data_IF_222402011685
#
_entry.id   IF_222402011685
#
_cell.length_a   1.000
_cell.length_b   1.000
_cell.length_c   1.000
_cell.angle_alpha   90.00
_cell.angle_beta   90.00
_cell.angle_gamma   90.00
#
_symmetry.space_group_name_H-M   'P 1'
#
loop_
_entity.id
_entity.type
_entity.pdbx_description
1 polymer ?
#
# COMPACT_ATOMS: atom_id res chain seq x y z
N UNK A 1 -11.88 6.16 17.69
CA UNK A 1 -10.73 5.56 17.94
C UNK A 1 -9.61 4.52 19.46
N UNK A 2 -9.54 3.89 19.32
CA UNK A 2 -9.39 2.84 20.58
C UNK A 2 -7.61 3.11 20.24
N UNK A 3 -6.98 2.96 21.59
CA UNK A 3 -5.22 2.60 21.82
C UNK A 3 -4.77 1.68 20.51
N UNK A 4 -5.65 0.56 20.77
CA UNK A 4 -5.16 -0.78 20.02
C UNK A 4 -5.39 -0.26 18.08
N UNK A 5 -6.61 0.38 17.89
CA UNK A 5 -6.37 1.04 16.39
C UNK A 5 -5.63 1.87 15.76
N UNK A 6 -5.09 3.02 17.11
CA UNK A 6 -4.21 3.84 16.79
C UNK A 6 -2.71 2.43 16.76
N UNK A 7 -2.47 1.76 17.78
CA UNK A 7 -0.97 0.96 17.94
C UNK A 7 -1.10 0.54 16.41
N UNK A 8 -1.99 -0.23 15.99
CA UNK A 8 -1.54 -0.62 14.44
C UNK A 8 -1.63 0.09 13.12
N UNK A 9 -2.14 1.48 13.37
CA UNK A 9 -1.59 2.72 12.43
C UNK A 9 -0.44 3.39 12.43
N UNK A 10 -0.10 3.54 13.90
CA UNK A 10 1.59 3.95 13.61
C UNK A 10 2.41 2.52 14.05
N UNK A 11 2.04 1.54 14.43
CA UNK A 11 2.89 0.73 13.21
C UNK A 11 3.27 0.19 11.99
N UNK A 12 2.40 0.78 11.39
CA UNK A 12 2.71 1.10 9.98
C UNK A 12 3.71 2.21 9.53
N UNK A 13 3.77 3.35 10.43
CA UNK A 13 4.67 4.40 10.24
C UNK A 13 6.11 4.38 11.12
N UNK A 14 5.85 3.35 11.54
CA UNK A 14 6.80 3.14 12.59
C UNK A 14 7.88 1.88 12.57
N UNK A 15 9.42 2.10 11.52
CA UNK A 15 10.15 1.67 11.65
C UNK A 15 11.04 1.94 13.48
N UNK A 16 11.00 3.74 13.73
CA UNK A 16 12.36 4.42 13.73
C UNK A 16 11.29 3.83 15.72
N UNK A 17 12.27 3.39 16.58
CA UNK A 17 11.80 3.77 17.86
C UNK A 17 11.11 2.21 18.40
N UNK A 18 10.72 1.30 17.93
CA UNK A 18 10.06 0.34 17.79
C UNK A 18 11.40 -0.85 18.54
N UNK A 19 10.98 -1.28 19.53
CA UNK A 19 11.69 -2.33 20.54
C UNK A 19 10.86 -3.79 19.81
N UNK A 20 11.68 -4.76 19.52
CA UNK A 20 11.84 -6.11 18.95
C UNK A 20 12.17 -6.87 19.78
N UNK A 21 11.74 -8.11 20.19
CA UNK A 21 12.11 -9.12 21.24
C UNK A 21 12.84 -10.37 20.42
N UNK A 22 13.78 -10.76 20.46
CA UNK A 22 14.69 -11.62 19.56
C UNK A 22 15.11 -12.56 20.77
N UNK A 23 14.63 -14.05 20.15
CA UNK A 23 15.65 -15.49 20.59
C UNK A 23 17.15 -15.49 20.15
N UNK A 24 17.81 -15.52 20.25
CA UNK A 24 19.35 -15.65 20.01
C UNK A 24 20.19 -16.73 20.45
N UNK A 25 20.05 -18.11 20.43
CA UNK A 25 20.78 -19.10 21.32
C UNK A 25 19.79 -19.55 22.76
N UNK A 26 19.13 -19.10 22.42
CA UNK A 26 18.08 -19.13 24.09
C UNK A 26 17.82 -18.26 24.90
N UNK A 27 18.66 -16.78 24.54
CA UNK A 27 18.87 -15.44 25.33
C UNK A 27 17.36 -14.61 24.66
N UNK A 28 16.28 -14.53 25.63
CA UNK A 28 16.05 -12.96 24.86
C UNK A 28 16.31 -11.52 24.63
N UNK A 29 16.41 -11.16 23.86
CA UNK A 29 17.12 -9.78 23.89
C UNK A 29 16.57 -8.95 23.33
N UNK A 30 16.11 -7.39 23.54
CA UNK A 30 15.36 -6.37 23.27
C UNK A 30 16.01 -4.71 22.49
N UNK A 31 15.78 -5.28 21.38
CA UNK A 31 16.67 -4.30 20.40
C UNK A 31 15.60 -2.94 19.92
N UNK A 32 16.25 -1.61 19.80
CA UNK A 32 15.68 -0.62 18.84
C UNK A 32 15.73 -0.71 17.39
N UNK A 33 14.79 -0.64 16.48
CA UNK A 33 14.34 -0.76 15.09
C UNK A 33 15.27 0.68 15.00
N UNK A 34 16.08 0.74 14.19
CA UNK A 34 16.53 2.48 13.45
C UNK A 34 17.22 2.60 12.26
N UNK A 35 16.05 1.68 11.40
CA UNK A 35 15.81 2.29 9.93
C UNK A 35 15.35 0.32 9.49
N UNK A 36 15.24 0.44 8.06
CA UNK A 36 14.55 -0.54 7.12
C UNK A 36 15.38 0.24 5.51
N UNK A 37 16.31 -1.09 5.60
CA UNK A 37 16.81 -1.03 4.38
C UNK A 37 15.97 -2.19 3.52
N UNK A 38 16.57 -2.12 2.13
CA UNK A 38 15.87 -3.26 1.23
C UNK A 38 16.88 -4.74 1.34
N UNK A 39 17.38 -5.13 2.26
CA UNK A 39 18.01 -5.95 3.05
C UNK A 39 17.42 -6.29 4.13
N UNK A 40 17.54 -5.68 5.12
CA UNK A 40 17.28 -5.80 6.14
C UNK A 40 16.18 -4.70 7.40
N UNK A 41 15.99 -4.79 8.66
CA UNK A 41 16.07 -3.91 9.46
C UNK A 41 16.84 -3.71 10.03
N UNK A 42 17.56 -2.17 10.48
CA UNK A 42 18.74 -2.29 10.94
C UNK A 42 18.37 -1.58 12.50
N UNK A 43 19.02 -2.25 13.77
CA UNK A 43 18.85 -2.21 14.79
C UNK A 43 19.97 -1.91 15.20
N UNK A 44 20.03 -1.04 16.57
CA UNK A 44 21.11 -0.54 17.04
C UNK A 44 22.24 -1.35 17.61
N UNK A 45 22.07 -3.01 16.81
CA UNK A 45 23.40 -3.53 17.13
C UNK A 45 23.99 -4.04 16.22
N UNK A 46 23.64 -3.84 14.88
CA UNK A 46 23.92 -3.69 13.41
C UNK A 46 23.35 -5.12 13.64
N UNK A 47 22.55 -5.81 12.21
CA UNK A 47 22.65 -7.14 11.97
C UNK A 47 21.45 -6.57 10.59
N UNK A 48 21.82 -7.92 9.46
CA UNK A 48 20.98 -8.35 8.88
C UNK A 48 20.25 -9.07 8.52
N UNK A 49 18.71 -9.17 8.68
CA UNK A 49 17.76 -10.23 9.11
C UNK A 49 17.38 -10.08 8.23
N UNK A 50 17.37 -11.55 7.42
CA UNK A 50 16.49 -11.75 6.42
C UNK A 50 14.92 -11.89 6.39
N UNK A 51 14.00 -11.40 6.06
CA UNK A 51 12.94 -11.06 6.15
C UNK A 51 11.89 -10.57 4.97
N UNK A 52 11.16 -11.38 4.51
CA UNK A 52 10.53 -10.98 3.32
C UNK A 52 9.35 -9.83 3.45
N UNK A 53 9.75 -8.30 2.89
CA UNK A 53 8.95 -7.27 3.17
C UNK A 53 8.01 -7.38 1.02
N UNK A 54 6.31 -7.57 2.11
CA UNK A 54 5.42 -7.27 1.22
C UNK A 54 4.68 -6.15 1.10
N UNK A 55 4.83 -5.11 -0.09
CA UNK A 55 3.38 -3.92 0.21
C UNK A 55 2.19 -4.16 1.05
N UNK A 56 1.91 -3.69 1.41
CA UNK A 56 0.43 -3.45 1.82
C UNK A 56 -0.30 -2.46 0.68
N UNK A 57 -1.48 -3.32 -0.43
CA UNK A 57 -1.96 -3.09 -1.73
C UNK A 57 -3.17 -3.48 -1.77
N UNK A 58 -4.57 -2.73 -2.00
CA UNK A 58 -5.59 -2.95 -2.64
C UNK A 58 -5.11 -3.61 -3.87
N UNK A 59 -5.34 -4.67 -4.19
CA UNK A 59 -5.73 -5.12 -5.70
C UNK A 59 -6.34 -4.81 -6.72
N UNK A 60 -6.18 -4.39 -7.70
CA UNK A 60 -6.60 -3.30 -8.93
C UNK A 60 -8.05 -3.44 -8.96
N UNK A 61 -8.65 -5.14 -8.79
CA UNK A 61 -10.46 -4.96 -8.66
C UNK A 61 -11.26 -4.35 -7.77
N UNK A 62 -10.51 -3.33 -6.98
CA UNK A 62 -10.47 -2.30 -6.07
C UNK A 62 -10.77 -0.98 -6.29
N UNK A 63 -10.19 -0.77 -7.65
CA UNK A 63 -10.50 0.26 -8.53
C UNK A 63 -12.11 0.87 -8.37
N UNK A 64 -12.88 -0.06 -8.60
CA UNK A 64 -14.37 0.05 -8.94
C UNK A 64 -15.26 -0.32 -7.39
N UNK A 65 -14.57 -0.52 -6.17
CA UNK A 65 -15.18 -0.59 -4.98
C UNK A 65 -14.64 0.25 -3.80
N UNK A 66 -15.63 0.43 -3.01
CA UNK A 66 -14.89 1.17 -1.49
C UNK A 66 -13.86 0.82 -1.05
N UNK A 67 -12.82 1.68 -1.06
CA UNK A 67 -11.81 1.66 0.13
C UNK A 67 -11.65 2.62 1.07
N UNK A 68 -11.15 2.33 2.41
CA UNK A 68 -10.83 3.29 2.92
C UNK A 68 -9.30 3.58 3.11
N UNK A 69 -8.89 5.09 3.12
CA UNK A 69 -7.56 5.95 3.24
C UNK A 69 -7.61 6.97 4.22
N UNK A 70 -6.71 6.90 5.01
CA UNK A 70 -7.22 7.78 5.57
C UNK A 70 -8.27 8.77 6.75
N UNK A 71 -8.85 7.34 6.91
CA UNK A 71 -10.46 7.60 7.32
C UNK A 71 -11.38 8.05 6.20
N UNK A 72 -10.75 8.55 5.49
CA UNK A 72 -12.31 8.36 4.77
C UNK A 72 -12.59 6.98 3.00
N UNK A 73 -13.57 6.92 3.15
CA UNK A 73 -14.26 6.39 2.64
C UNK A 73 -14.49 6.44 0.82
N UNK A 74 -14.17 6.17 -0.29
CA UNK A 74 -14.73 6.41 -1.53
C UNK A 74 -14.09 5.07 -2.43
N UNK A 75 -14.96 5.34 -3.45
CA UNK A 75 -14.60 4.61 -4.45
C UNK A 75 -13.52 5.49 -5.48
N UNK A 76 -12.59 4.47 -5.66
CA UNK A 76 -11.11 5.10 -6.56
C UNK A 76 -11.22 5.66 -7.90
N UNK A 77 -12.47 4.92 -8.60
CA UNK A 77 -12.64 5.02 -10.08
C UNK A 77 -13.16 6.46 -10.37
N UNK A 78 -14.25 6.72 -9.39
CA UNK A 78 -15.26 8.43 -8.89
C UNK A 78 -14.30 9.32 -8.72
N UNK A 79 -13.48 9.09 -8.13
CA UNK A 79 -12.70 10.12 -7.68
C UNK A 79 -10.97 10.63 -8.50
N UNK A 80 -10.88 9.27 -9.11
CA UNK A 80 -10.14 9.87 -10.41
C UNK A 80 -10.93 10.39 -11.47
N UNK A 81 -12.12 10.09 -11.86
CA UNK A 81 -13.04 10.75 -12.72
C UNK A 81 -12.90 12.60 -12.79
N UNK A 82 -12.95 12.19 -11.20
CA UNK A 82 -13.46 14.26 -10.55
C UNK A 82 -11.97 14.62 -10.96
N UNK A 83 -11.14 13.67 -10.30
CA UNK A 83 -9.43 14.48 -11.09
C UNK A 83 -8.96 14.79 -12.69
N UNK A 84 -9.52 13.60 -13.40
CA UNK A 84 -9.32 13.48 -14.83
C UNK A 84 -10.12 14.41 -15.57
N UNK A 85 -11.25 14.62 -15.12
CA UNK A 85 -12.21 16.05 -15.65
C UNK A 85 -11.88 17.57 -15.18
N UNK A 86 -10.86 17.47 -14.61
CA UNK A 86 -10.00 18.86 -14.40
C UNK A 86 -8.88 19.40 -15.12
N UNK A 87 -8.61 17.96 -15.47
CA UNK A 87 -7.71 18.16 -16.55
C UNK A 87 -8.12 18.16 -17.97
N UNK A 88 -9.85 18.12 -18.18
CA UNK A 88 -10.16 18.22 -19.47
C UNK A 88 -10.58 16.39 -20.41
N UNK A 89 -10.38 15.99 -19.35
CA UNK A 89 -10.78 14.57 -19.99
C UNK A 89 -11.91 13.90 -19.98
N UNK A 90 -12.76 13.80 -21.02
CA UNK A 90 -14.06 13.48 -21.45
C UNK A 90 -14.65 12.08 -20.42
N UNK A 91 -15.54 12.14 -19.90
CA UNK A 91 -16.41 10.60 -18.81
C UNK A 91 -16.45 9.55 -19.95
N UNK A 92 -16.62 9.56 -20.83
CA UNK A 92 -16.94 8.53 -22.13
C UNK A 92 -15.23 7.95 -22.25
N UNK A 93 -14.43 8.64 -22.38
CA UNK A 93 -12.49 8.27 -22.92
C UNK A 93 -12.37 7.70 -21.14
N UNK A 94 -12.57 8.32 -19.92
CA UNK A 94 -11.98 7.82 -18.95
C UNK A 94 -12.11 6.57 -18.67
N UNK A 95 -14.47 6.39 -19.07
CA UNK A 95 -15.09 4.92 -18.49
C UNK A 95 -13.85 3.74 -19.49
N UNK A 96 -13.59 3.91 -20.68
CA UNK A 96 -12.78 3.05 -21.81
C UNK A 96 -11.56 3.00 -21.03
N UNK A 97 -10.79 3.96 -20.68
CA UNK A 97 -9.48 3.85 -20.65
C UNK A 97 -9.81 2.55 -19.33
N UNK A 98 -10.55 2.94 -18.11
CA UNK A 98 -10.39 1.97 -16.98
C UNK A 98 -11.22 0.53 -16.93
N UNK A 99 -12.08 0.55 -18.03
CA UNK A 99 -12.63 -0.65 -18.69
C UNK A 99 -11.33 -1.73 -18.98
N UNK A 100 -10.57 -0.97 -20.21
CA UNK A 100 -9.75 -1.51 -20.60
C UNK A 100 -8.35 -1.62 -19.44
N UNK A 101 -8.22 -1.50 -18.73
CA UNK A 101 -7.42 -1.30 -17.75
C UNK A 101 -7.70 -2.73 -16.64
N UNK A 102 -9.11 -3.26 -16.31
CA UNK A 102 -9.82 -4.00 -15.61
C UNK A 102 -10.18 -4.81 -16.51
N UNK A 103 -10.31 -4.99 -17.90
CA UNK A 103 -10.23 -6.53 -18.80
C UNK A 103 -8.42 -6.56 -18.86
N UNK A 104 -7.52 -5.64 -18.56
CA UNK A 104 -6.40 -6.70 -18.84
C UNK A 104 -5.64 -5.93 -20.23
N UNK A 105 -6.48 -4.69 -20.88
CA UNK A 105 -6.12 -4.71 -22.17
C UNK A 105 -5.17 -3.97 -22.49
N UNK A 106 -4.76 -3.05 -21.24
CA UNK A 106 -3.85 -1.61 -21.37
C UNK A 106 -3.73 -2.00 -19.63
N UNK A 107 -2.24 -1.65 -19.39
CA UNK A 107 -1.31 -1.46 -18.39
C UNK A 107 -1.71 0.11 -17.57
N UNK A 108 -1.73 0.22 -16.31
CA UNK A 108 -2.39 0.71 -15.06
C UNK A 108 -0.94 2.00 -15.62
N UNK A 109 0.00 1.46 -16.52
CA UNK A 109 1.06 2.07 -16.15
C UNK A 109 1.21 2.88 -17.50
N UNK A 110 0.28 3.30 -18.21
CA UNK A 110 -0.34 3.58 -19.58
C UNK A 110 -1.18 4.53 -19.11
N UNK A 111 -1.74 5.15 -17.84
CA UNK A 111 -2.43 6.35 -17.49
C UNK A 111 -1.20 7.78 -17.08
N UNK A 112 -2.01 8.74 -17.51
CA UNK A 112 -1.16 10.34 -17.35
C UNK A 112 -0.99 9.68 -16.10
N UNK A 113 0.68 10.41 -15.49
CA UNK A 113 1.04 9.96 -14.71
C UNK A 113 0.65 10.87 -13.09
N UNK A 114 -0.60 11.82 -13.13
CA UNK A 114 -0.55 12.29 -12.11
C UNK A 114 -1.89 11.61 -11.73
N UNK A 115 -2.75 10.62 -12.76
CA UNK A 115 -3.82 9.35 -11.67
C UNK A 115 -2.57 8.69 -11.04
N UNK A 116 -1.80 7.85 -12.06
CA UNK A 116 -0.94 7.04 -11.50
C UNK A 116 -0.40 7.07 -10.03
N UNK A 117 0.13 8.42 -9.39
CA UNK A 117 0.52 9.06 -8.66
C UNK A 117 -0.86 9.02 -7.45
N UNK A 118 -1.75 9.43 -8.02
CA UNK A 118 -3.44 8.76 -6.63
C UNK A 118 -3.53 7.72 -6.73
N UNK A 119 -2.95 6.69 -7.51
CA UNK A 119 -3.56 5.38 -7.10
C UNK A 119 -2.29 4.92 -6.52
N UNK A 120 -0.69 5.11 -6.72
CA UNK A 120 -0.06 4.47 -5.55
C UNK A 120 -0.06 5.72 -4.45
N UNK A 121 -0.80 6.94 -3.98
CA UNK A 121 -1.18 7.42 -2.70
C UNK A 121 -1.82 6.32 -2.30
N UNK A 122 -3.38 6.36 -3.05
CA UNK A 122 -4.52 5.41 -2.13
C UNK A 122 -4.04 3.54 -1.89
N UNK A 123 -2.85 3.14 -2.87
CA UNK A 123 -1.63 1.49 -2.10
C UNK A 123 -2.56 0.81 -3.13
N UNK A 124 -3.25 1.37 -4.29
CA UNK A 124 -3.42 -0.02 -5.13
C UNK A 124 -2.52 -0.40 -5.67
N UNK A 125 -2.74 -1.85 -6.52
CA UNK A 125 -1.51 -2.62 -7.09
C UNK A 125 -1.40 -2.10 -8.22
N UNK A 126 -0.84 -0.64 -8.71
CA UNK A 126 -0.67 -0.50 -10.23
C UNK A 126 -0.01 -1.07 -10.75
N UNK A 127 1.27 -2.09 -10.42
CA UNK A 127 2.18 -2.55 -10.63
C UNK A 127 1.77 -3.99 -11.39
N UNK A 128 0.73 -4.16 -11.15
CA UNK A 128 -0.05 -5.38 -10.86
C UNK A 128 0.88 -6.96 -10.82
N UNK A 129 1.47 -6.65 -9.41
CA UNK A 129 2.02 -7.34 -8.71
C UNK A 129 1.46 -8.67 -8.32
N UNK A 130 1.91 -9.98 -8.34
CA UNK A 130 1.37 -11.46 -8.47
C UNK A 130 0.75 -11.63 -6.84
N UNK A 131 -0.60 -12.24 -6.53
CA UNK A 131 -1.00 -12.41 -4.91
C UNK A 131 -0.19 -12.65 -3.62
N UNK A 132 1.08 -13.17 -4.15
CA UNK A 132 1.94 -14.03 -3.37
C UNK A 132 3.11 -12.67 -3.33
N UNK A 133 2.98 -11.45 -4.02
CA UNK A 133 3.99 -10.50 -3.67
C UNK A 133 3.89 -9.41 -3.08
N UNK A 134 2.60 -9.29 -2.77
CA UNK A 134 1.80 -8.31 -1.96
C UNK A 134 0.76 -8.90 -0.62
N UNK A 135 0.47 -7.81 -0.03
CA UNK A 135 -0.76 -8.06 0.96
C UNK A 135 -1.99 -7.36 0.67
N UNK A 136 -2.84 -8.05 0.53
CA UNK A 136 -3.76 -7.48 -0.03
C UNK A 136 -4.64 -6.77 1.08
N UNK A 137 -4.82 -5.29 1.12
CA UNK A 137 -5.22 -4.48 2.09
C UNK A 137 -6.69 -4.58 2.57
N UNK A 138 -7.39 -5.24 1.63
CA UNK A 138 -8.73 -5.23 2.12
C UNK A 138 -9.08 -6.71 2.91
N UNK A 139 -8.04 -7.88 2.93
CA UNK A 139 -7.71 -8.69 3.51
C UNK A 139 -7.74 -8.33 5.21
N UNK A 140 -7.08 -7.52 5.43
CA UNK A 140 -6.59 -7.11 7.15
C UNK A 140 -7.37 -6.44 7.24
N UNK A 141 -8.76 -7.10 7.42
CA UNK A 141 -10.05 -6.15 7.96
C UNK A 141 -9.88 -6.01 10.15
N UNK A 142 -10.33 -4.99 10.46
CA UNK A 142 -9.84 -4.83 11.83
C UNK A 142 -10.34 -5.98 12.82
#
# INVERSE_FOLDING_TARGET
MNKEELLKIYSAYLPYGLQISTDDEGEDWVETVIGVNNEALETSVGNYWDFTVKPILYDLSYLTKEIEHEGEKFVPSERLMNYASNFGVHRGVFEHMLSSILDGNTLVTELPYYLIIKLLEWHLNVFQLQEDQFINKATLTK
#
